data_IF_146685895310
#
_entry.id   IF_146685895310
#
_cell.length_a   1.000
_cell.length_b   1.000
_cell.length_c   1.000
_cell.angle_alpha   90.00
_cell.angle_beta   90.00
_cell.angle_gamma   90.00
#
_symmetry.space_group_name_H-M   'P 1'
#
loop_
_entity.id
_entity.type
_entity.pdbx_description
1 polymer ?
#
# COMPACT_ATOMS: atom_id res chain seq x y z
N UNK A 1 -8.04 -7.69 12.64
CA UNK A 1 -9.29 -6.79 12.58
C UNK A 1 -9.22 -6.30 13.83
N UNK A 2 -9.21 -6.74 14.71
CA UNK A 2 -9.78 -5.84 15.88
C UNK A 2 -8.58 -4.45 16.33
N UNK A 3 -7.59 -4.95 16.30
CA UNK A 3 -6.88 -3.47 16.17
C UNK A 3 -6.18 -2.38 14.91
N UNK A 4 -6.83 -2.53 13.75
CA UNK A 4 -7.72 -1.77 12.68
C UNK A 4 -8.32 -1.59 13.14
N UNK A 5 -9.51 -1.83 13.90
CA UNK A 5 -10.61 -0.98 14.34
C UNK A 5 -10.97 -0.14 15.15
N UNK A 6 -9.49 -0.57 16.11
CA UNK A 6 -8.94 0.65 17.11
C UNK A 6 -7.73 1.69 16.67
N UNK A 7 -7.37 1.38 15.84
CA UNK A 7 -6.64 2.33 14.60
C UNK A 7 -7.55 3.42 13.94
N UNK A 8 -8.59 2.97 13.48
CA UNK A 8 -9.73 3.70 12.61
C UNK A 8 -10.78 4.41 13.55
N UNK A 9 -11.05 4.13 14.83
CA UNK A 9 -11.30 4.78 15.87
C UNK A 9 -11.03 5.38 16.87
N UNK A 10 -9.81 5.42 17.27
CA UNK A 10 -9.18 5.53 18.18
C UNK A 10 -9.41 5.03 19.53
N UNK A 11 -8.32 5.35 20.37
CA UNK A 11 -8.65 4.77 22.21
C UNK A 11 -9.92 4.75 22.53
N UNK A 12 -11.05 5.01 22.41
CA UNK A 12 -11.87 5.10 23.62
C UNK A 12 -13.40 5.22 22.57
N UNK A 13 -13.61 4.64 21.17
CA UNK A 13 -14.73 4.78 20.83
C UNK A 13 -14.90 3.38 20.69
N UNK A 14 -16.36 3.22 20.27
CA UNK A 14 -16.66 1.81 20.17
C UNK A 14 -16.54 1.42 18.81
N UNK A 15 -16.63 0.22 18.36
CA UNK A 15 -16.82 -0.07 16.58
C UNK A 15 -17.37 -1.22 16.40
N UNK A 16 -17.92 -1.39 15.85
CA UNK A 16 -18.80 -3.40 15.50
C UNK A 16 -17.91 -3.89 14.46
N UNK A 17 -17.45 -5.06 14.56
CA UNK A 17 -16.81 -5.96 13.90
C UNK A 17 -17.31 -6.76 13.14
N UNK A 18 -18.07 -6.09 12.02
CA UNK A 18 -18.57 -7.62 10.63
C UNK A 18 -17.86 -8.34 10.10
N UNK A 19 -17.83 -9.35 10.60
CA UNK A 19 -16.83 -10.53 9.56
C UNK A 19 -18.28 -11.03 8.60
N UNK A 20 -17.00 -11.17 6.96
CA UNK A 20 -17.66 -11.76 6.38
C UNK A 20 -16.99 -13.10 5.95
N UNK A 21 -16.87 -14.45 6.41
CA UNK A 21 -16.55 -15.42 6.81
C UNK A 21 -16.32 -16.31 5.45
N UNK A 22 -17.22 -15.78 4.29
CA UNK A 22 -17.00 -16.46 3.12
C UNK A 22 -15.70 -16.81 2.48
N UNK A 23 -15.71 -18.07 2.46
CA UNK A 23 -14.15 -18.03 1.81
C UNK A 23 -13.61 -17.74 0.64
N UNK A 24 -13.58 -17.01 0.16
CA UNK A 24 -12.72 -16.84 -1.34
C UNK A 24 -12.06 -17.82 -1.89
N UNK A 25 -12.67 -18.52 -2.93
CA UNK A 25 -11.92 -19.03 -3.62
C UNK A 25 -10.56 -18.68 -4.57
N UNK A 26 -9.26 -19.13 -4.43
CA UNK A 26 -8.65 -18.85 -5.58
C UNK A 26 -7.88 -20.08 -6.24
N UNK A 27 -8.32 -18.86 -7.41
CA UNK A 27 -7.54 -20.07 -8.20
C UNK A 27 -6.13 -19.40 -8.71
N UNK A 28 -5.00 -20.47 -8.30
CA UNK A 28 -3.64 -19.70 -9.08
C UNK A 28 -2.90 -20.57 -9.48
N UNK A 29 -2.42 -20.28 -10.55
CA UNK A 29 -1.41 -21.19 -11.41
C UNK A 29 0.00 -20.62 -10.89
N UNK A 30 0.92 -21.59 -10.60
CA UNK A 30 2.41 -20.80 -10.31
C UNK A 30 3.08 -21.61 -11.49
N UNK A 31 3.87 -20.96 -12.25
CA UNK A 31 4.56 -20.94 -13.31
C UNK A 31 6.56 -20.40 -13.22
N UNK A 32 7.13 -21.38 -12.98
CA UNK A 32 8.75 -21.18 -12.80
C UNK A 32 9.40 -21.01 -14.14
N UNK A 33 10.06 -20.02 -14.98
CA UNK A 33 10.79 -20.01 -16.01
C UNK A 33 12.10 -19.72 -15.70
N UNK A 34 12.63 -21.27 -16.74
CA UNK A 34 14.63 -21.52 -16.41
C UNK A 34 14.63 -20.29 -17.59
N UNK A 35 15.44 -19.22 -17.28
CA UNK A 35 15.56 -18.17 -18.24
C UNK A 35 15.50 -17.12 -17.57
N UNK A 36 15.44 -15.87 -18.02
CA UNK A 36 15.25 -14.03 -17.85
C UNK A 36 14.12 -13.60 -18.01
N UNK A 37 14.13 -12.08 -17.81
CA UNK A 37 12.87 -11.64 -18.00
C UNK A 37 12.15 -11.55 -19.30
N UNK A 38 13.31 -11.94 -20.26
CA UNK A 38 12.99 -12.16 -21.86
C UNK A 38 11.94 -13.61 -22.43
N UNK A 39 11.68 -14.06 -21.20
CA UNK A 39 11.32 -15.54 -21.53
C UNK A 39 10.07 -15.75 -20.73
N UNK A 40 10.27 -14.81 -19.63
CA UNK A 40 8.95 -14.64 -18.92
C UNK A 40 8.03 -14.05 -19.48
N UNK A 41 8.37 -13.07 -20.28
CA UNK A 41 7.54 -12.46 -21.29
C UNK A 41 6.93 -12.81 -22.41
N UNK A 42 7.35 -13.84 -22.64
CA UNK A 42 7.07 -14.76 -23.52
C UNK A 42 5.55 -15.53 -22.89
N UNK A 43 6.57 -15.72 -21.99
CA UNK A 43 5.65 -17.26 -20.70
C UNK A 43 4.31 -16.49 -20.94
N UNK A 44 4.39 -15.53 -20.04
CA UNK A 44 2.77 -14.66 -20.21
C UNK A 44 2.38 -14.21 -21.25
N UNK A 45 2.45 -13.78 -22.44
CA UNK A 45 1.89 -13.80 -23.54
C UNK A 45 1.13 -15.38 -24.14
N UNK A 46 1.79 -15.83 -23.81
CA UNK A 46 1.84 -17.84 -24.37
C UNK A 46 0.54 -18.29 -23.27
N UNK A 47 0.65 -17.77 -22.10
CA UNK A 47 -0.77 -17.56 -20.83
C UNK A 47 -1.85 -17.20 -21.25
N UNK A 48 -1.47 -16.08 -21.52
CA UNK A 48 -3.10 -15.28 -21.96
C UNK A 48 -3.47 -15.47 -23.24
N UNK A 49 -2.95 -16.18 -24.10
CA UNK A 49 -3.60 -16.46 -25.73
C UNK A 49 -4.22 -17.83 -24.96
N UNK A 50 -2.86 -18.88 -24.62
CA UNK A 50 -3.92 -20.15 -24.43
C UNK A 50 -5.59 -19.99 -23.36
N UNK A 51 -5.21 -19.43 -22.75
CA UNK A 51 -6.19 -19.27 -21.61
C UNK A 51 -7.83 -17.89 -22.30
N UNK A 52 -7.23 -17.68 -23.59
CA UNK A 52 -8.51 -16.84 -24.30
C UNK A 52 -8.40 -15.82 -23.53
N UNK A 53 -7.81 -14.47 -22.68
CA UNK A 53 -8.03 -13.66 -22.14
C UNK A 53 -8.55 -12.70 -23.30
N UNK A 54 -9.77 -12.10 -22.80
CA UNK A 54 -10.13 -11.05 -23.82
C UNK A 54 -10.38 -10.08 -22.87
N UNK A 55 -10.28 -9.31 -21.47
CA UNK A 55 -10.51 -8.14 -20.66
C UNK A 55 -9.37 -7.98 -20.27
N UNK A 56 -9.11 -7.17 -19.39
CA UNK A 56 -7.79 -6.32 -18.96
C UNK A 56 -7.08 -7.37 -18.10
N UNK A 57 -5.69 -7.71 -18.37
CA UNK A 57 -5.00 -8.54 -17.00
C UNK A 57 -4.43 -7.28 -16.30
N UNK A 58 -4.27 -7.51 -15.13
CA UNK A 58 -2.89 -6.72 -14.19
C UNK A 58 -1.93 -7.79 -14.28
N UNK A 59 -0.44 -6.90 -14.85
CA UNK A 59 0.36 -7.20 -13.80
C UNK A 59 1.18 -6.93 -12.79
N UNK A 60 1.21 -7.67 -11.75
CA UNK A 60 2.38 -6.59 -10.90
C UNK A 60 3.56 -7.44 -10.93
N UNK A 61 4.35 -6.44 -10.74
CA UNK A 61 5.61 -6.28 -10.14
C UNK A 61 6.44 -5.35 -8.71
N UNK A 62 7.55 -6.14 -8.38
CA UNK A 62 7.70 -5.61 -7.15
C UNK A 62 8.15 -4.45 -6.76
N UNK A 63 8.62 -3.90 -8.31
CA UNK A 63 9.91 -2.23 -8.15
C UNK A 63 9.36 -1.60 -9.76
N UNK A 64 9.66 -0.51 -9.47
CA UNK A 64 9.80 0.50 -10.83
C UNK A 64 10.43 0.06 -11.83
N UNK A 65 11.67 -0.41 -11.57
CA UNK A 65 12.10 -0.86 -13.05
C UNK A 65 12.19 -2.09 -13.09
N UNK A 66 11.54 -3.06 -12.68
CA UNK A 66 10.81 -4.49 -13.58
C UNK A 66 9.84 -4.04 -13.95
N UNK A 67 8.73 -3.10 -13.56
CA UNK A 67 7.66 -2.87 -14.62
C UNK A 67 7.49 -1.90 -15.74
N UNK A 68 8.60 -1.12 -16.19
CA UNK A 68 8.94 -0.47 -16.88
C UNK A 68 9.86 -1.56 -18.03
N UNK A 69 11.02 -2.20 -17.14
CA UNK A 69 11.60 -3.05 -18.55
C UNK A 69 10.57 -3.69 -18.91
N UNK A 70 9.86 -4.90 -18.34
CA UNK A 70 8.77 -6.19 -18.32
C UNK A 70 7.78 -5.23 -19.21
N UNK A 71 7.20 -4.29 -19.41
CA UNK A 71 6.13 -3.26 -20.04
C UNK A 71 7.43 -3.29 -21.37
N UNK A 72 7.92 -2.66 -21.56
CA UNK A 72 9.17 -2.51 -23.08
C UNK A 72 9.23 -3.97 -23.56
N UNK A 73 9.90 -4.97 -23.09
CA UNK A 73 10.23 -6.31 -23.27
C UNK A 73 8.43 -6.66 -23.76
N UNK A 74 7.48 -6.35 -22.62
CA UNK A 74 5.93 -6.68 -23.62
C UNK A 74 5.36 -6.30 -24.92
N UNK A 75 5.83 -4.65 -24.75
CA UNK A 75 5.45 -3.55 -26.25
C UNK A 75 6.21 -4.51 -27.33
N UNK A 76 7.25 -5.06 -27.46
CA UNK A 76 7.80 -5.74 -28.20
C UNK A 76 7.75 -6.79 -29.09
N UNK A 77 7.08 -7.74 -27.95
CA UNK A 77 6.91 -9.32 -28.40
C UNK A 77 5.03 -9.45 -28.90
N UNK A 78 4.66 -8.55 -28.30
CA UNK A 78 3.12 -8.93 -28.30
C UNK A 78 2.46 -7.76 -29.05
N UNK A 79 1.15 -7.96 -30.09
CA UNK A 79 0.34 -6.71 -30.44
C UNK A 79 -0.76 -6.34 -29.64
N UNK A 80 -0.88 -6.97 -28.70
CA UNK A 80 -1.91 -6.42 -27.46
C UNK A 80 -1.40 -5.18 -26.95
N UNK A 81 -2.49 -4.41 -26.23
CA UNK A 81 -2.19 -2.86 -25.79
C UNK A 81 -1.07 -3.30 -24.44
N UNK A 82 -0.26 -2.63 -24.17
CA UNK A 82 0.53 -3.01 -22.95
C UNK A 82 0.79 -1.27 -22.75
N UNK A 83 0.35 -1.05 -21.25
CA UNK A 83 0.72 -0.14 -20.05
C UNK A 83 0.82 -0.45 -19.27
N UNK A 84 1.35 0.98 -18.22
CA UNK A 84 2.23 1.43 -17.58
C UNK A 84 1.44 1.99 -16.24
N UNK A 85 1.76 1.14 -14.99
CA UNK A 85 1.05 2.71 -14.03
C UNK A 85 1.87 1.97 -12.67
N UNK A 86 2.58 3.02 -12.92
CA UNK A 86 3.43 3.10 -11.23
C UNK A 86 3.23 4.67 -10.40
N UNK A 87 3.76 4.91 -9.24
CA UNK A 87 3.59 6.32 -8.31
C UNK A 87 4.50 7.44 -9.25
N UNK A 88 5.56 7.26 -9.97
CA UNK A 88 6.56 8.12 -10.35
C UNK A 88 5.81 8.84 -12.01
N UNK A 89 5.26 8.29 -12.60
CA UNK A 89 4.00 8.44 -13.70
C UNK A 89 3.48 10.26 -13.40
N UNK A 90 3.43 11.08 -14.63
CA UNK A 90 2.40 12.06 -14.27
C UNK A 90 1.20 11.14 -13.86
N UNK A 91 0.32 12.49 -13.85
CA UNK A 91 -1.00 11.85 -12.97
C UNK A 91 -1.70 12.00 -14.07
N UNK A 92 -1.58 12.28 -14.98
CA UNK A 92 -2.41 12.33 -16.50
C UNK A 92 -2.23 10.86 -17.09
N UNK A 93 -1.06 10.39 -16.85
CA UNK A 93 -0.59 9.23 -17.72
C UNK A 93 -1.34 7.82 -17.01
N UNK A 94 -1.17 7.81 -15.46
CA UNK A 94 -1.67 7.25 -14.95
C UNK A 94 -3.81 7.20 -15.09
N UNK A 95 -4.19 7.99 -14.84
CA UNK A 95 -5.67 8.38 -15.03
C UNK A 95 -6.25 7.90 -16.05
N UNK A 96 -5.75 8.43 -17.49
CA UNK A 96 -5.28 7.07 -18.97
C UNK A 96 -5.11 6.21 -18.41
N UNK A 97 -4.32 5.42 -17.68
CA UNK A 97 -4.18 4.08 -17.63
C UNK A 97 -5.39 3.58 -17.28
N UNK A 98 -6.19 4.26 -16.16
CA UNK A 98 -7.10 3.66 -15.43
C UNK A 98 -8.73 3.93 -15.91
N UNK A 99 -8.49 4.81 -16.80
CA UNK A 99 -9.78 5.03 -17.85
C UNK A 99 -9.52 4.44 -18.53
N UNK A 100 -8.56 2.90 -19.20
CA UNK A 100 -8.70 1.95 -20.48
C UNK A 100 -8.86 1.00 -19.39
N UNK A 101 -8.63 0.55 -18.18
CA UNK A 101 -9.01 -0.54 -16.95
C UNK A 101 -10.56 -0.16 -16.82
N UNK A 102 -11.01 1.37 -16.41
CA UNK A 102 -12.63 0.97 -16.55
C UNK A 102 -13.24 0.55 -17.74
N UNK A 103 -13.05 1.08 -18.53
CA UNK A 103 -13.77 1.06 -19.94
C UNK A 103 -13.59 -0.90 -20.34
N UNK A 104 -12.83 -1.69 -19.83
CA UNK A 104 -12.34 -2.92 -20.07
C UNK A 104 -11.88 -3.00 -21.51
N UNK A 105 -10.71 -2.08 -21.97
CA UNK A 105 -10.27 -2.47 -23.03
C UNK A 105 -9.52 -3.69 -22.49
N UNK A 106 -9.26 -4.44 -24.18
CA UNK A 106 -8.38 -5.41 -23.54
C UNK A 106 -6.71 -5.04 -23.43
N UNK A 107 -6.10 -5.64 -22.48
CA UNK A 107 -4.45 -5.61 -22.63
C UNK A 107 -3.89 -6.34 -21.83
N UNK A 108 -2.37 -5.54 -21.48
CA UNK A 108 -1.62 -5.76 -20.25
C UNK A 108 -1.69 -4.35 -19.50
N UNK A 109 -1.82 -4.51 -18.50
CA UNK A 109 -1.36 -3.39 -17.39
C UNK A 109 -0.46 -3.68 -16.78
N UNK A 110 1.09 -3.49 -16.75
CA UNK A 110 2.10 -3.79 -16.10
C UNK A 110 2.27 -2.87 -14.83
N UNK A 111 1.98 -3.16 -13.62
CA UNK A 111 1.66 -2.07 -12.79
C UNK A 111 2.51 -2.52 -10.93
N UNK A 112 2.77 -1.45 -10.53
CA UNK A 112 3.36 -1.62 -8.58
C UNK A 112 2.11 -1.89 -8.06
N UNK A 113 2.39 -1.24 -7.15
CA UNK A 113 1.11 -1.63 -5.58
C UNK A 113 0.57 -0.04 -5.88
N UNK A 114 0.54 0.68 -6.65
CA UNK A 114 0.04 1.89 -7.23
C UNK A 114 -1.82 0.97 -7.73
N UNK A 115 -2.18 0.34 -8.00
CA UNK A 115 -3.18 -0.56 -8.36
C UNK A 115 -3.67 -1.63 -7.47
N UNK A 116 -2.73 -1.54 -5.95
CA UNK A 116 -3.69 -2.40 -5.25
C UNK A 116 -4.44 -2.24 -4.75
N UNK A 117 -4.84 -1.06 -3.70
CA UNK A 117 -5.47 -0.61 -3.44
C UNK A 117 -6.30 0.67 -3.88
N UNK A 118 -7.36 0.61 -3.38
CA UNK A 118 -8.78 1.95 -3.79
C UNK A 118 -8.99 2.55 -4.93
N UNK A 119 -8.93 2.07 -5.94
CA UNK A 119 -9.00 2.49 -7.07
C UNK A 119 -10.24 1.62 -7.50
N UNK A 120 -11.37 1.44 -8.02
CA UNK A 120 -12.36 1.15 -9.00
C UNK A 120 -12.07 1.56 -10.31
N UNK A 121 -11.28 -0.06 -10.95
CA UNK A 121 -10.79 0.01 -11.96
C UNK A 121 -11.55 -0.94 -13.03
N UNK A 122 -12.82 -1.01 -12.65
CA UNK A 122 -13.57 -2.38 -13.32
C UNK A 122 -13.27 -3.27 -13.10
N UNK A 123 -13.92 -5.13 -13.90
CA UNK A 123 -13.48 -5.83 -13.66
C UNK A 123 -12.27 -6.21 -14.51
N UNK A 124 -11.29 -6.78 -13.38
CA UNK A 124 -10.17 -7.45 -14.29
C UNK A 124 -10.27 -8.81 -14.79
N UNK A 125 -9.96 -9.96 -15.24
CA UNK A 125 -9.97 -11.38 -16.14
C UNK A 125 -9.05 -12.39 -15.38
N UNK A 126 -7.72 -11.40 -15.57
CA UNK A 126 -6.65 -12.00 -14.92
C UNK A 126 -5.86 -11.19 -14.17
N UNK A 127 -5.01 -11.89 -12.46
CA UNK A 127 -4.54 -10.56 -12.22
C UNK A 127 -2.62 -11.97 -12.45
N UNK A 128 -1.23 -11.43 -12.99
CA UNK A 128 -0.33 -11.77 -13.09
C UNK A 128 0.24 -11.54 -12.36
N UNK A 129 1.35 -11.72 -11.12
CA UNK A 129 2.36 -11.41 -10.03
C UNK A 129 3.44 -12.06 -10.91
N UNK A 130 4.32 -10.89 -10.90
CA UNK A 130 5.68 -11.52 -11.23
C UNK A 130 6.88 -11.13 -10.03
N UNK A 131 7.73 -12.38 -9.70
CA UNK A 131 7.96 -12.62 -8.44
C UNK A 131 7.24 -12.90 -7.46
N UNK A 132 8.12 -13.22 -6.82
CA UNK A 132 6.96 -13.38 -5.02
C UNK A 132 6.37 -12.17 -4.53
N UNK A 133 5.16 -12.20 -4.33
CA UNK A 133 4.51 -11.02 -3.85
C UNK A 133 5.64 -10.62 -1.85
N UNK A 134 5.86 -11.01 -1.29
CA UNK A 134 6.67 -10.98 0.07
C UNK A 134 5.95 -11.79 0.86
N UNK A 135 4.39 -11.38 1.11
CA UNK A 135 3.45 -11.04 1.92
C UNK A 135 1.65 -11.90 1.26
N UNK A 136 1.17 -12.85 2.02
CA UNK A 136 -0.19 -13.15 1.51
C UNK A 136 -0.68 -12.21 1.40
N UNK A 137 -1.02 -11.41 2.58
CA UNK A 137 -2.07 -10.17 2.40
C UNK A 137 -1.56 -9.19 1.06
N UNK A 138 -0.96 -8.87 0.50
CA UNK A 138 -0.43 -8.52 -0.43
C UNK A 138 -0.80 -8.78 -1.44
N UNK A 139 -0.60 -10.35 -1.76
CA UNK A 139 -1.22 -11.43 -2.97
C UNK A 139 -2.24 -11.55 -3.11
N UNK A 140 -3.15 -11.54 -1.74
CA UNK A 140 -4.28 -12.11 -1.74
C UNK A 140 -5.49 -10.20 -2.31
N UNK A 141 -4.64 -8.76 -1.87
CA UNK A 141 -4.97 -7.88 -2.35
C UNK A 141 -5.11 -7.50 -4.10
N UNK A 142 -3.88 -8.28 -4.46
CA UNK A 142 -3.37 -8.23 -5.99
C UNK A 142 -4.51 -9.10 -6.59
N UNK A 143 -4.37 -9.87 -6.23
CA UNK A 143 -5.39 -11.32 -6.82
C UNK A 143 -6.99 -10.96 -6.53
N UNK A 144 -7.42 -10.09 -5.23
CA UNK A 144 -8.90 -9.60 -5.45
C UNK A 144 -9.48 -8.88 -6.19
N UNK A 145 -8.07 -8.23 -7.39
CA UNK A 145 -8.66 -7.43 -8.06
C UNK A 145 -9.50 -8.01 -9.62
N UNK A 146 -9.06 -9.28 -9.80
CA UNK A 146 -9.16 -9.96 -10.80
C UNK A 146 -11.11 -10.47 -10.63
N UNK A 147 -12.26 -10.97 -10.84
CA UNK A 147 -13.38 -10.31 -11.68
C UNK A 147 -13.68 -11.58 -10.55
N UNK A 148 -14.95 -10.98 -9.59
CA UNK A 148 -16.17 -11.60 -8.78
C UNK A 148 -17.39 -11.46 -9.55
N UNK A 149 -17.61 -12.49 -10.11
CA UNK A 149 -18.76 -12.76 -9.81
C UNK A 149 -19.31 -13.48 -8.80
N UNK A 150 -20.87 -13.34 -7.99
CA UNK A 150 -20.73 -14.39 -6.88
C UNK A 150 -20.48 -15.26 -6.87
N UNK A 151 -19.74 -16.20 -6.96
CA UNK A 151 -19.55 -17.57 -7.07
C UNK A 151 -18.22 -18.07 -7.61
N UNK A 152 -17.68 -17.39 -8.53
CA UNK A 152 -16.29 -17.48 -8.66
C UNK A 152 -15.02 -17.31 -8.28
N UNK A 153 -14.44 -18.24 -8.29
CA UNK A 153 -12.98 -18.16 -8.13
C UNK A 153 -11.86 -16.90 -8.46
N UNK A 154 -11.23 -16.11 -7.59
CA UNK A 154 -10.36 -15.44 -8.30
C UNK A 154 -8.79 -15.82 -9.12
N UNK A 155 -8.89 -15.57 -10.00
CA UNK A 155 -8.40 -16.06 -10.94
C UNK A 155 -6.36 -15.49 -11.24
N UNK A 156 -5.25 -16.12 -10.52
CA UNK A 156 -4.07 -15.41 -10.48
C UNK A 156 -3.15 -16.85 -11.34
N UNK A 157 -1.98 -15.64 -11.76
CA UNK A 157 -0.79 -16.77 -12.00
C UNK A 157 0.34 -16.07 -11.29
N UNK A 158 1.19 -16.85 -10.68
CA UNK A 158 2.32 -16.55 -10.33
C UNK A 158 3.45 -17.07 -11.30
N UNK A 159 4.73 -15.67 -11.49
CA UNK A 159 5.61 -16.29 -12.73
C UNK A 159 6.83 -15.60 -12.36
N UNK A 160 7.75 -16.35 -11.95
CA UNK A 160 9.20 -16.60 -11.39
C UNK A 160 10.09 -16.92 -12.27
N UNK A 161 11.22 -16.40 -12.46
CA UNK A 161 12.81 -17.02 -12.27
C UNK A 161 13.98 -17.06 -11.71
N UNK A 162 13.15 -16.93 -10.38
CA UNK A 162 13.92 -16.83 -9.61
C UNK A 162 13.38 -18.26 -8.51
N UNK A 163 14.43 -18.90 -8.12
CA UNK A 163 14.35 -20.21 -7.28
C UNK A 163 14.16 -19.81 -5.91
N UNK A 164 14.60 -18.78 -5.49
CA UNK A 164 14.40 -18.39 -4.13
C UNK A 164 13.33 -17.62 -3.87
N UNK A 165 12.53 -16.96 -4.74
CA UNK A 165 11.04 -16.81 -5.26
C UNK A 165 10.06 -18.36 -5.26
N UNK A 166 10.69 -19.05 -5.87
CA UNK A 166 9.80 -20.35 -5.83
C UNK A 166 9.25 -20.76 -4.53
N UNK A 167 10.41 -20.93 -3.91
CA UNK A 167 10.02 -21.49 -2.32
C UNK A 167 9.47 -20.71 -1.60
N UNK A 168 9.88 -19.16 -1.43
CA UNK A 168 8.73 -18.34 -0.87
C UNK A 168 7.31 -18.16 -1.85
N UNK A 169 6.90 -18.17 -3.16
CA UNK A 169 5.88 -18.62 -3.31
C UNK A 169 4.88 -19.60 -2.58
N UNK A 170 6.01 -20.91 -2.99
CA UNK A 170 4.74 -22.29 -2.26
C UNK A 170 4.64 -22.12 -0.75
N UNK A 171 5.55 -21.25 0.10
CA UNK A 171 4.85 -21.20 0.95
C UNK A 171 3.61 -19.90 1.40
N UNK A 172 3.66 -19.21 0.92
CA UNK A 172 2.47 -18.62 0.43
C UNK A 172 1.39 -19.09 -0.09
N UNK A 173 1.43 -19.87 -0.71
CA UNK A 173 0.41 -20.60 -1.56
C UNK A 173 -0.32 -21.86 -0.24
N UNK A 174 0.64 -22.03 0.78
CA UNK A 174 0.28 -23.23 1.68
C UNK A 174 -0.72 -22.26 2.59
N UNK A 175 -0.28 -20.72 3.08
CA UNK A 175 -0.76 -20.54 4.13
C UNK A 175 -2.10 -19.65 3.80
N UNK A 176 -2.14 -19.54 2.34
CA UNK A 176 -3.28 -19.11 1.46
C UNK A 176 -4.27 -20.04 1.68
N UNK A 177 -4.15 -20.88 1.34
CA UNK A 177 -4.74 -22.42 1.67
C UNK A 177 -5.43 -22.74 3.15
N UNK A 178 -4.46 -22.72 4.01
CA UNK A 178 -4.64 -22.74 5.84
C UNK A 178 -5.85 -21.28 6.14
N UNK A 179 -5.72 -20.35 5.48
CA UNK A 179 -6.47 -18.86 5.68
C UNK A 179 -5.39 -18.03 6.28
N UNK A 180 -4.36 -18.43 6.52
CA UNK A 180 -3.35 -17.87 7.46
C UNK A 180 -2.81 -16.46 7.06
N UNK A 181 -2.84 -15.49 7.58
CA UNK A 181 -2.44 -13.75 7.26
C UNK A 181 -1.33 -13.18 7.84
N UNK A 182 -0.22 -12.82 7.39
CA UNK A 182 0.09 -12.09 8.25
C UNK A 182 -0.40 -10.91 9.67
N UNK A 183 0.35 -11.39 10.56
CA UNK A 183 -0.50 -10.05 12.04
C UNK A 183 0.45 -9.31 11.43
N UNK A 184 -0.17 -7.88 11.25
CA UNK A 184 -0.77 -6.50 10.78
C UNK A 184 0.11 -5.85 12.02
N UNK A 185 0.74 -5.44 12.68
CA UNK A 185 1.19 -5.05 13.75
C UNK A 185 1.23 -3.03 13.29
N UNK A 186 0.56 -2.68 14.33
CA UNK A 186 1.04 -0.96 14.23
C UNK A 186 2.14 -0.58 15.04
N UNK A 187 2.09 -0.13 14.51
CA UNK A 187 3.43 0.93 15.28
C UNK A 187 3.26 1.99 16.14
N UNK A 188 3.45 1.37 17.36
CA UNK A 188 3.21 2.31 18.52
C UNK A 188 4.32 3.41 18.97
N UNK A 189 3.79 4.42 19.47
CA UNK A 189 5.08 5.52 19.50
C UNK A 189 5.48 5.79 18.91
N UNK A 190 5.39 6.22 17.51
CA UNK A 190 6.31 6.76 16.78
C UNK A 190 6.68 8.26 17.04
N UNK A 191 7.48 8.51 17.88
CA UNK A 191 8.15 9.75 18.27
C UNK A 191 8.47 11.07 17.10
N UNK A 192 9.10 10.49 15.95
CA UNK A 192 8.76 11.27 14.72
C UNK A 192 7.23 12.07 14.52
N UNK A 193 6.11 11.18 14.32
CA UNK A 193 5.05 11.22 13.93
C UNK A 193 4.20 12.18 15.00
N UNK A 194 4.69 11.89 15.74
CA UNK A 194 4.26 12.94 17.17
C UNK A 194 4.82 14.07 16.86
N UNK A 195 6.04 14.29 16.74
CA UNK A 195 6.87 15.56 16.68
C UNK A 195 6.24 16.19 15.51
N UNK A 196 6.06 15.71 14.36
CA UNK A 196 5.30 16.21 13.06
C UNK A 196 4.18 16.69 13.25
N UNK A 197 3.41 15.94 13.98
CA UNK A 197 1.63 16.27 14.39
C UNK A 197 1.83 17.57 15.28
N UNK A 198 2.32 17.50 16.53
CA UNK A 198 2.60 18.72 17.31
C UNK A 198 3.14 19.89 16.23
N UNK A 199 4.21 19.92 15.63
CA UNK A 199 3.97 21.11 14.82
C UNK A 199 3.01 21.54 14.03
N UNK A 200 2.26 20.44 13.03
CA UNK A 200 1.26 20.60 12.52
C UNK A 200 0.18 21.37 13.33
N UNK A 201 -0.23 20.80 14.74
CA UNK A 201 -1.04 21.36 15.86
C UNK A 201 -0.90 23.10 16.06
N UNK A 202 0.58 23.41 16.20
CA UNK A 202 0.94 24.70 16.60
C UNK A 202 0.46 25.55 15.20
N UNK A 203 0.59 24.94 14.43
CA UNK A 203 0.42 26.09 12.76
C UNK A 203 -1.13 25.95 12.76
N UNK A 204 -1.89 24.85 13.21
CA UNK A 204 -3.26 25.31 12.74
C UNK A 204 -3.93 25.93 14.13
N UNK A 205 -3.50 26.14 15.15
CA UNK A 205 -4.52 26.49 16.56
C UNK A 205 -3.60 27.65 16.97
N UNK A 206 -2.23 28.02 16.48
CA UNK A 206 -1.30 29.04 17.53
C UNK A 206 -0.71 28.37 18.53
N UNK A 207 -1.36 29.06 19.55
CA UNK A 207 -0.99 28.64 21.20
C UNK A 207 -1.68 27.18 21.65
N UNK A 208 -1.35 26.38 22.03
CA UNK A 208 -1.34 25.00 21.98
C UNK A 208 -1.13 24.93 23.36
N UNK A 209 -2.03 24.59 24.47
CA UNK A 209 -1.89 24.02 25.45
C UNK A 209 -1.69 22.90 25.86
N UNK A 210 -0.40 22.60 26.35
CA UNK A 210 0.43 21.13 26.68
C UNK A 210 -0.38 19.93 27.33
N UNK A 211 -1.05 20.27 28.04
CA UNK A 211 -2.29 19.37 28.65
C UNK A 211 -3.28 18.78 27.15
N UNK A 212 -4.00 20.12 26.77
CA UNK A 212 -4.83 19.63 25.62
C UNK A 212 -3.83 18.94 24.54
N UNK A 213 -2.43 18.99 23.89
CA UNK A 213 -2.34 18.22 23.11
C UNK A 213 -1.86 16.95 23.47
N UNK A 214 -1.66 16.77 24.75
CA UNK A 214 -1.12 15.47 25.08
C UNK A 214 -2.76 14.62 25.24
N UNK A 215 -3.71 15.39 25.27
CA UNK A 215 -5.39 14.65 25.82
C UNK A 215 -5.63 14.34 24.05
N UNK A 216 -5.14 15.04 23.61
CA UNK A 216 -5.66 14.87 21.67
C UNK A 216 -4.63 13.66 21.82
N UNK A 217 -3.50 13.79 21.58
CA UNK A 217 -2.72 12.86 20.95
C UNK A 217 -2.65 11.61 21.71
N UNK A 218 -3.13 11.20 23.24
CA UNK A 218 -3.77 10.21 23.57
C UNK A 218 -5.00 9.49 23.19
N UNK A 219 -5.86 10.37 22.53
CA UNK A 219 -6.88 9.77 21.27
C UNK A 219 -6.95 8.58 20.06
N UNK A 220 -5.70 8.86 19.52
CA UNK A 220 -4.75 8.02 18.59
C UNK A 220 -4.25 6.60 19.18
N UNK A 221 -5.17 5.84 19.02
CA UNK A 221 -4.60 4.24 19.35
C UNK A 221 -2.83 4.08 19.85
N UNK A 222 -2.34 4.63 17.65
CA UNK A 222 -0.93 4.09 18.75
C UNK A 222 0.08 4.96 19.35
N UNK A 223 -0.87 5.93 20.63
CA UNK A 223 -0.30 7.24 21.05
C UNK A 223 -0.59 6.76 22.51
N UNK A 224 -1.79 6.18 22.84
CA UNK A 224 -2.66 5.55 23.93
C UNK A 224 -1.86 5.77 24.86
N UNK A 225 -0.48 4.85 25.33
CA UNK A 225 0.17 4.77 26.48
C UNK A 225 1.46 5.74 26.64
N UNK A 226 1.19 6.69 25.47
CA UNK A 226 2.81 8.09 25.56
C UNK A 226 2.80 8.50 27.29
N UNK A 227 3.90 8.30 27.74
CA UNK A 227 4.04 9.09 28.68
C UNK A 227 3.95 10.46 28.83
N UNK A 228 3.87 11.03 29.95
CA UNK A 228 4.15 12.70 30.06
C UNK A 228 5.62 12.89 29.49
N UNK A 229 6.57 12.16 30.01
CA UNK A 229 8.17 12.56 30.05
C UNK A 229 8.33 12.60 28.61
N UNK A 230 8.26 10.92 27.93
CA UNK A 230 8.59 11.09 26.39
C UNK A 230 7.43 11.93 25.76
N UNK A 231 6.20 12.73 26.22
CA UNK A 231 5.72 13.42 25.07
C UNK A 231 6.46 14.97 25.62
N UNK A 232 7.12 15.18 26.55
CA UNK A 232 7.68 16.45 26.84
C UNK A 232 9.50 16.51 25.99
N UNK A 233 9.86 15.54 26.19
CA UNK A 233 11.18 15.05 25.05
C UNK A 233 11.23 15.73 23.92
N UNK A 234 9.67 15.21 23.33
CA UNK A 234 9.64 15.44 22.06
C UNK A 234 9.72 16.85 21.96
N UNK A 235 8.95 17.70 22.86
CA UNK A 235 8.51 18.54 22.67
C UNK A 235 9.83 19.57 22.62
N UNK A 236 10.85 18.88 23.80
CA UNK A 236 12.24 19.65 23.77
C UNK A 236 12.91 20.09 22.53
N UNK A 237 12.87 18.57 22.11
CA UNK A 237 13.21 18.38 20.82
C UNK A 237 13.14 19.53 19.40
N UNK A 238 12.02 19.61 19.54
CA UNK A 238 11.23 20.21 19.00
C UNK A 238 11.63 22.19 19.25
N UNK A 239 12.03 22.53 21.02
CA UNK A 239 12.19 23.77 20.92
C UNK A 239 13.71 23.57 20.47
N UNK A 240 14.64 22.92 20.73
CA UNK A 240 15.89 23.05 20.38
C UNK A 240 16.36 23.21 18.66
N UNK A 241 15.12 22.65 18.19
CA UNK A 241 15.56 22.60 16.62
C UNK A 241 15.06 23.74 16.31
N UNK A 242 13.98 24.68 16.90
CA UNK A 242 13.40 26.03 16.66
C UNK A 242 12.13 25.39 15.88
N UNK A 243 11.51 24.91 16.14
CA UNK A 243 10.34 24.86 15.43
C UNK A 243 9.16 24.99 16.09
N UNK A 244 9.00 25.39 17.58
CA UNK A 244 8.04 25.42 18.34
C UNK A 244 9.19 26.61 19.52
N UNK A 245 8.46 27.12 20.03
CA UNK A 245 8.88 28.10 21.28
C UNK A 245 7.89 27.56 21.82
N UNK A 246 8.32 27.27 24.09
CA UNK A 246 7.42 27.37 24.75
C UNK A 246 7.12 28.63 25.45
N UNK A 247 5.80 29.16 26.31
CA UNK A 247 5.47 30.28 26.91
C UNK A 247 6.49 30.20 28.26
N UNK A 248 6.52 31.05 29.13
CA UNK A 248 7.14 31.31 30.21
C UNK A 248 7.25 30.15 31.30
N UNK A 249 5.96 29.82 31.34
CA UNK A 249 5.52 28.59 32.26
C UNK A 249 5.72 26.88 31.86
N UNK A 250 6.25 27.06 30.87
CA UNK A 250 6.13 25.54 29.82
C UNK A 250 4.62 24.81 30.20
N UNK A 251 3.20 25.84 29.66
CA UNK A 251 2.41 25.67 30.06
C UNK A 251 1.91 25.14 28.42
N UNK A 252 2.22 26.03 27.34
CA UNK A 252 1.96 25.91 25.99
C UNK A 252 3.56 26.01 25.18
N UNK A 253 3.04 25.86 24.06
CA UNK A 253 3.83 26.42 23.13
C UNK A 253 3.08 26.74 21.52
N UNK A 254 4.08 27.25 20.59
CA UNK A 254 3.72 27.92 19.55
C UNK A 254 4.37 27.64 18.46
N UNK A 255 4.33 27.52 17.12
CA UNK A 255 5.48 27.37 16.39
C UNK A 255 6.69 28.78 16.98
N UNK A 256 7.59 28.64 16.73
CA UNK A 256 8.84 29.51 16.51
C UNK A 256 8.95 30.34 15.20
N UNK A 257 9.21 30.07 14.46
CA UNK A 257 10.13 30.55 13.08
C UNK A 257 8.72 29.97 12.38
N UNK A 258 7.54 30.57 11.33
CA UNK A 258 7.11 30.30 10.51
C UNK A 258 7.43 29.32 9.32
N UNK A 259 8.74 29.49 8.82
CA UNK A 259 9.44 29.36 7.39
C UNK A 259 10.21 28.18 7.49
N UNK A 260 10.65 27.68 8.90
CA UNK A 260 11.14 26.29 9.51
C UNK A 260 10.05 25.56 10.13
N UNK A 261 8.96 25.70 10.82
CA UNK A 261 7.60 25.20 10.47
C UNK A 261 7.26 24.28 9.75
N UNK A 262 7.10 25.34 8.93
CA UNK A 262 6.31 25.39 7.35
C UNK A 262 7.29 24.34 6.01
N UNK A 263 8.23 24.38 6.87
CA UNK A 263 9.00 23.41 5.76
C UNK A 263 9.40 22.28 6.24
N UNK A 264 9.95 21.86 7.64
CA UNK A 264 9.75 20.59 8.35
C UNK A 264 8.05 19.98 8.15
N UNK A 265 7.36 20.20 8.50
CA UNK A 265 5.80 20.23 8.26
C UNK A 265 5.50 19.43 6.67
N UNK A 266 5.73 20.69 5.75
CA UNK A 266 5.24 20.01 4.51
C UNK A 266 6.86 18.70 3.64
N UNK A 267 7.86 19.32 4.03
CA UNK A 267 8.81 18.43 3.25
C UNK A 267 8.75 17.17 3.89
N UNK A 268 8.07 16.36 5.16
CA UNK A 268 7.71 15.20 5.77
C UNK A 268 6.62 14.73 5.60
N UNK A 269 5.98 15.00 4.86
CA UNK A 269 4.53 14.45 4.48
C UNK A 269 4.83 13.49 2.73
N UNK A 270 5.91 13.24 2.43
CA UNK A 270 6.09 12.89 1.24
C UNK A 270 6.77 11.39 1.58
#
# INVERSE_FOLDING_TARGET
PEEAGRFLVGSKRKFELIHDTSLRNYDVDVVFVDGIMDDVAVKIIEYVKKEQITSPVLLFTNSRGESERLSSILKQKTSLNVELHHGSLSRQVREETEDILREGKSGIVVCTSSLELGLDIGSVELVIQYGSPRQVSKFMQRIGRSKHNRGDSARGLIITESADDEFEIQAIIERIKEGSIEEQRIHNGSLDVLAHHLVGLSMQVGNVPIEAALKLTKQAYPFRDITLEEFFDVLDILEEQNLIIFNKEKTEYKKNNAFFATKYHFQNLS
#
